data_IF_520640428969
#
_entry.id   IF_520640428969
#
_cell.length_a   1.000
_cell.length_b   1.000
_cell.length_c   1.000
_cell.angle_alpha   90.00
_cell.angle_beta   90.00
_cell.angle_gamma   90.00
#
_symmetry.space_group_name_H-M   'P 1'
#
loop_
_entity.id
_entity.type
_entity.pdbx_description
1 polymer ?
#
# COMPACT_ATOMS: atom_id res chain seq x y z
N UNK A 1 -3.46 -20.33 8.69
CA UNK A 1 -2.57 -21.02 9.11
C UNK A 1 -0.61 -20.87 9.58
N UNK A 2 -0.25 -20.32 8.60
CA UNK A 2 1.38 -19.80 9.06
C UNK A 2 1.95 -19.46 10.02
N UNK A 3 1.12 -18.09 10.12
CA UNK A 3 1.17 -16.86 11.16
C UNK A 3 0.66 -17.83 12.63
N UNK A 4 -0.34 -18.21 12.58
CA UNK A 4 -0.45 -19.11 13.65
C UNK A 4 -0.06 -19.71 14.20
N UNK A 5 0.59 -20.82 13.11
CA UNK A 5 1.64 -21.88 14.08
C UNK A 5 2.67 -21.29 13.97
N UNK A 6 3.66 -20.06 13.71
CA UNK A 6 4.37 -19.48 14.08
C UNK A 6 4.49 -18.74 15.14
N UNK A 7 3.34 -17.79 15.95
CA UNK A 7 2.65 -17.64 17.03
C UNK A 7 2.67 -18.67 18.38
N UNK A 8 2.49 -20.10 17.60
CA UNK A 8 2.50 -20.98 19.10
C UNK A 8 3.79 -21.34 19.59
N UNK A 9 4.61 -21.30 18.06
CA UNK A 9 6.03 -21.81 18.55
C UNK A 9 7.07 -20.33 19.38
N UNK A 10 6.36 -19.73 18.68
CA UNK A 10 7.34 -17.66 19.54
C UNK A 10 6.40 -17.73 20.82
N UNK A 11 5.79 -17.81 21.18
CA UNK A 11 4.47 -17.58 22.71
C UNK A 11 4.40 -16.10 22.15
N UNK A 12 4.21 -16.05 20.92
CA UNK A 12 3.72 -13.81 20.76
C UNK A 12 2.97 -13.82 20.17
N UNK A 13 2.00 -12.77 19.87
CA UNK A 13 1.02 -12.45 18.89
C UNK A 13 1.79 -11.78 17.43
N UNK A 14 1.55 -12.70 16.90
CA UNK A 14 2.54 -11.82 15.38
C UNK A 14 1.17 -11.02 14.21
N UNK A 15 1.60 -10.29 13.90
CA UNK A 15 0.86 -9.48 12.62
C UNK A 15 0.18 -10.37 11.46
N UNK A 16 -0.88 -10.12 11.53
CA UNK A 16 -1.31 -10.85 10.12
C UNK A 16 -0.31 -10.35 8.71
N UNK A 17 0.15 -11.73 7.70
CA UNK A 17 0.85 -11.21 6.68
C UNK A 17 0.21 -10.36 6.13
N UNK A 18 -1.54 -10.13 5.64
CA UNK A 18 -2.38 -8.71 5.44
C UNK A 18 -1.64 -7.00 6.01
N UNK A 19 -1.54 -7.70 7.38
CA UNK A 19 -0.89 -6.00 7.58
C UNK A 19 0.18 -5.81 7.84
N UNK A 20 1.16 -6.80 7.86
CA UNK A 20 2.41 -6.83 7.11
C UNK A 20 2.42 -5.95 5.93
N UNK A 21 2.14 -6.70 4.98
CA UNK A 21 2.00 -6.59 3.81
C UNK A 21 1.38 -5.07 3.59
N UNK A 22 0.32 -4.40 3.95
CA UNK A 22 -0.30 -3.28 3.82
C UNK A 22 0.50 -2.02 4.77
N UNK A 23 1.45 -2.51 5.65
CA UNK A 23 2.28 -1.36 6.26
C UNK A 23 3.71 -1.46 5.11
N UNK A 24 4.08 -2.07 5.14
CA UNK A 24 5.01 -2.09 4.12
C UNK A 24 4.62 -1.69 2.35
N UNK A 25 3.62 -1.27 2.08
CA UNK A 25 3.08 -1.05 1.11
C UNK A 25 2.83 0.72 0.90
N UNK A 26 2.28 1.13 1.96
CA UNK A 26 1.72 2.23 2.94
C UNK A 26 3.67 2.93 3.17
N UNK A 27 4.29 2.39 3.20
CA UNK A 27 5.34 2.96 3.86
C UNK A 27 6.58 2.87 2.24
N UNK A 28 6.48 1.94 1.40
CA UNK A 28 7.00 2.85 0.45
C UNK A 28 5.92 3.45 -0.68
N UNK A 29 5.19 3.28 -0.40
CA UNK A 29 4.27 5.12 -1.56
C UNK A 29 4.75 5.87 -0.85
N UNK A 30 4.75 6.11 0.45
CA UNK A 30 4.62 7.54 1.30
C UNK A 30 6.30 7.52 0.92
N UNK A 31 7.52 6.74 0.99
CA UNK A 31 8.72 7.22 0.63
C UNK A 31 8.89 7.02 -0.61
N UNK A 32 7.83 7.01 -2.06
CA UNK A 32 7.57 7.66 -3.28
C UNK A 32 7.54 8.72 -3.61
N UNK A 33 6.09 9.03 -2.84
CA UNK A 33 5.45 10.74 -2.67
C UNK A 33 6.31 11.23 -2.31
N UNK A 34 7.36 11.21 -1.20
CA UNK A 34 8.03 12.31 -0.70
C UNK A 34 9.03 12.53 -1.29
N UNK A 35 9.64 12.07 -2.38
CA UNK A 35 10.48 11.71 -3.45
C UNK A 35 9.97 12.31 -4.28
N UNK A 36 10.74 13.75 -4.56
CA UNK A 36 10.30 14.25 -6.00
C UNK A 36 11.08 13.73 -7.29
N UNK A 37 12.46 13.25 -7.20
CA UNK A 37 13.23 12.77 -8.45
C UNK A 37 12.83 11.21 -8.51
N UNK A 38 11.58 10.37 -7.52
CA UNK A 38 11.60 9.69 -8.02
C UNK A 38 10.71 9.30 -9.46
N UNK A 39 11.18 7.82 -10.17
CA UNK A 39 10.66 8.10 -11.38
C UNK A 39 9.18 7.81 -11.65
N UNK A 40 8.84 6.75 -10.19
CA UNK A 40 7.61 6.53 -10.39
C UNK A 40 6.26 8.02 -9.51
N UNK A 41 7.03 8.89 -9.06
CA UNK A 41 6.21 9.58 -8.43
C UNK A 41 5.23 10.16 -8.83
N UNK A 42 4.74 10.51 -10.49
CA UNK A 42 4.12 11.04 -11.26
C UNK A 42 2.65 10.18 -10.92
N UNK A 43 3.38 8.88 -10.56
CA UNK A 43 2.00 7.75 -10.54
C UNK A 43 1.22 8.36 -8.97
N UNK A 44 1.74 9.42 -8.17
CA UNK A 44 0.75 9.31 -6.97
C UNK A 44 0.10 10.89 -6.70
N UNK A 45 -0.42 10.92 -8.52
CA UNK A 45 -0.73 12.25 -8.23
C UNK A 45 -2.26 12.74 -7.20
N UNK A 46 -2.32 13.41 -6.76
CA UNK A 46 -3.42 14.06 -6.27
C UNK A 46 -4.76 14.38 -7.04
N UNK A 47 -5.78 13.88 -6.88
CA UNK A 47 -7.11 14.71 -7.26
C UNK A 47 -6.70 16.47 -6.81
N UNK A 48 -7.73 17.16 -7.71
CA UNK A 48 -7.39 18.67 -7.26
C UNK A 48 -8.19 18.91 -5.77
N UNK A 49 -8.98 18.00 -5.20
CA UNK A 49 -9.62 18.49 -3.76
C UNK A 49 -8.33 17.93 -2.72
N UNK A 50 -7.36 17.50 -3.06
CA UNK A 50 -6.14 16.96 -2.64
C UNK A 50 -6.03 16.16 -1.51
N UNK A 51 -7.27 15.61 -1.10
CA UNK A 51 -7.71 14.33 0.15
C UNK A 51 -7.63 13.05 -0.82
N UNK A 52 -7.35 12.81 -1.93
CA UNK A 52 -7.05 11.67 -2.84
C UNK A 52 -6.13 11.63 -4.21
N UNK A 53 -5.62 10.51 -3.71
CA UNK A 53 -4.87 9.78 -5.22
C UNK A 53 -5.61 9.26 -6.49
N UNK A 54 -5.34 9.85 -7.71
CA UNK A 54 -5.99 9.38 -8.71
C UNK A 54 -5.85 7.65 -8.97
N UNK A 55 -6.89 7.26 -8.48
CA UNK A 55 -6.61 5.82 -9.23
C UNK A 55 -5.98 5.18 -10.41
N UNK A 56 -5.38 4.32 -10.63
CA UNK A 56 -4.52 3.71 -11.52
C UNK A 56 -5.96 2.70 -12.64
N UNK A 57 -6.31 3.46 -13.82
CA UNK A 57 -7.50 2.35 -14.40
C UNK A 57 -6.33 0.62 -14.72
N UNK A 58 -7.09 -0.52 -13.65
CA UNK A 58 -6.63 -1.71 -14.08
C UNK A 58 -7.24 -2.70 -14.88
N UNK A 59 -6.96 -3.47 -15.78
CA UNK A 59 -7.97 -4.17 -16.49
C UNK A 59 -8.16 -5.64 -16.31
N UNK A 60 -6.95 -5.92 -15.55
CA UNK A 60 -6.53 -7.30 -15.35
C UNK A 60 -6.46 -7.36 -13.70
N UNK A 61 -6.80 -8.76 -12.96
CA UNK A 61 -6.59 -8.96 -11.51
C UNK A 61 -5.07 -8.75 -11.70
N UNK A 62 -4.21 -9.16 -12.13
CA UNK A 62 -2.86 -9.25 -12.32
C UNK A 62 -2.31 -7.61 -12.06
N UNK A 63 -2.33 -6.49 -12.64
CA UNK A 63 -2.15 -5.29 -12.33
C UNK A 63 -2.85 -4.54 -11.28
N UNK A 64 -4.65 -4.84 -10.77
CA UNK A 64 -5.02 -4.53 -9.59
C UNK A 64 -4.04 -5.09 -8.37
N UNK A 65 -3.48 -6.06 -8.43
CA UNK A 65 -3.71 -6.69 -7.16
C UNK A 65 -2.04 -6.42 -7.36
N UNK A 66 -1.01 -5.51 -8.35
CA UNK A 66 0.12 -5.04 -8.45
C UNK A 66 0.50 -3.61 -7.26
N UNK A 67 1.97 -3.49 -7.42
CA UNK A 67 2.27 -2.74 -6.15
C UNK A 67 1.13 -1.15 -6.25
N UNK A 68 1.16 -0.64 -7.49
CA UNK A 68 0.73 0.86 -7.33
C UNK A 68 -0.41 0.94 -7.58
N UNK A 69 -1.18 0.10 -8.03
CA UNK A 69 -2.28 0.05 -7.91
C UNK A 69 -3.22 0.10 -6.58
N UNK A 70 -2.80 -0.97 -5.51
CA UNK A 70 -2.87 -1.56 -4.41
C UNK A 70 -2.39 -0.11 -3.87
N UNK A 71 -1.24 0.36 -3.59
CA UNK A 71 -0.59 1.70 -3.19
C UNK A 71 -1.38 2.75 -2.98
N UNK A 72 -1.99 2.95 -4.22
CA UNK A 72 -2.78 3.97 -4.56
C UNK A 72 -4.08 3.57 -3.46
N UNK A 73 -4.87 2.84 -3.63
CA UNK A 73 -6.12 2.50 -2.74
C UNK A 73 -5.93 2.37 -1.02
N UNK A 74 -4.44 2.11 -0.92
CA UNK A 74 -4.10 1.65 0.49
C UNK A 74 -4.17 3.48 0.94
N UNK A 75 -3.93 3.88 0.55
CA UNK A 75 -3.61 5.36 0.46
C UNK A 75 -4.79 6.68 0.54
N UNK A 76 -5.64 5.76 -0.36
CA UNK A 76 -7.23 6.44 -0.49
C UNK A 76 -8.07 5.92 0.85
N UNK A 77 -7.86 4.79 0.85
CA UNK A 77 -8.68 4.63 1.98
C UNK A 77 -8.11 4.58 3.94
N UNK A 78 -6.62 5.15 3.85
CA UNK A 78 -6.15 5.45 5.01
C UNK A 78 -6.33 6.78 5.67
N UNK A 79 -6.88 7.87 4.70
CA UNK A 79 -7.28 9.18 4.59
C UNK A 79 -5.69 9.97 5.02
N UNK A 80 -5.87 11.01 4.20
CA UNK A 80 -4.66 11.54 4.11
C UNK A 80 -4.72 12.86 5.39
N UNK A 81 -5.00 12.40 6.82
CA UNK A 81 -5.05 12.97 7.64
C UNK A 81 -3.51 13.02 8.69
#
# INVERSE_FOLDING_TARGET
RIVKTAEKIIGVSLPSIKDIYTTRCIRKATSIVADWSHPSHTLFTLLPSGRRYRSIRALTSRLCNSFFPQAIRLLNEKGLD
#
